data_IF_421187753952
#
_entry.id   IF_421187753952
#
_cell.length_a   1.000
_cell.length_b   1.000
_cell.length_c   1.000
_cell.angle_alpha   90.00
_cell.angle_beta   90.00
_cell.angle_gamma   90.00
#
_symmetry.space_group_name_H-M   'P 1'
#
loop_
_entity.id
_entity.type
_entity.pdbx_description
1 polymer ?
#
# COMPACT_ATOMS: atom_id res chain seq x y z
N UNK A 1 -13.62 -20.13 33.35
CA UNK A 1 -14.26 -20.15 32.27
C UNK A 1 -13.48 -18.52 31.51
N UNK A 2 -12.62 -18.57 31.19
CA UNK A 2 -12.74 -18.01 29.60
C UNK A 2 -12.41 -18.49 28.80
N UNK A 3 -13.56 -18.25 27.60
CA UNK A 3 -13.67 -18.26 26.12
C UNK A 3 -12.65 -17.28 25.54
N UNK A 4 -12.09 -17.79 24.57
CA UNK A 4 -11.62 -17.14 23.71
C UNK A 4 -12.02 -15.76 23.15
N UNK A 5 -11.73 -14.49 23.44
CA UNK A 5 -12.52 -13.27 23.23
C UNK A 5 -12.41 -13.30 21.16
N UNK A 6 -13.67 -12.69 20.74
CA UNK A 6 -13.62 -13.00 19.41
C UNK A 6 -12.64 -12.09 18.65
N UNK A 7 -12.21 -12.31 18.14
CA UNK A 7 -11.17 -11.18 17.09
C UNK A 7 -11.83 -10.45 16.33
N UNK A 8 -11.74 -9.29 16.37
CA UNK A 8 -12.44 -8.31 15.70
C UNK A 8 -12.04 -7.97 14.24
N UNK A 9 -12.65 -8.52 13.32
CA UNK A 9 -12.55 -8.94 12.17
C UNK A 9 -12.38 -7.67 11.40
N UNK A 10 -11.51 -7.24 10.98
CA UNK A 10 -11.85 -5.65 10.49
C UNK A 10 -12.04 -6.53 8.92
N UNK A 11 -12.89 -5.86 8.15
CA UNK A 11 -12.87 -6.04 7.00
C UNK A 11 -12.20 -5.70 6.05
N UNK A 12 -10.78 -5.97 5.21
CA UNK A 12 -9.74 -5.04 4.85
C UNK A 12 -10.56 -5.31 2.87
N UNK A 13 -10.55 -3.67 2.35
CA UNK A 13 -11.12 -3.83 0.89
C UNK A 13 -9.65 -3.12 0.60
N UNK A 14 -9.91 -3.73 -1.16
CA UNK A 14 -8.73 -2.97 -1.79
C UNK A 14 -8.73 -1.48 -2.82
N UNK A 15 -7.20 -1.52 -1.83
CA UNK A 15 -7.08 0.22 -2.04
C UNK A 15 -7.82 1.13 -3.17
N UNK A 16 -8.42 1.62 -3.39
CA UNK A 16 -9.05 2.53 -4.51
C UNK A 16 -8.03 3.47 -5.20
N UNK A 17 -7.37 3.83 -4.55
CA UNK A 17 -6.06 4.93 -4.86
C UNK A 17 -5.00 4.09 -5.74
N UNK A 18 -4.88 2.69 -5.90
CA UNK A 18 -3.85 1.97 -6.23
C UNK A 18 -4.38 0.82 -6.99
N UNK A 19 -5.65 0.28 -6.52
CA UNK A 19 -6.26 -0.80 -7.55
C UNK A 19 -5.71 -1.91 -6.71
N UNK A 20 -5.12 -2.21 -6.21
CA UNK A 20 -4.51 -3.41 -5.36
C UNK A 20 -2.76 -3.53 -5.96
N UNK A 21 -2.25 -2.71 -6.85
CA UNK A 21 -0.71 -2.73 -6.80
C UNK A 21 -0.12 -1.16 -6.33
N UNK A 22 0.17 -1.68 -4.44
CA UNK A 22 0.40 -0.60 -3.79
C UNK A 22 1.89 -0.32 -3.76
N UNK A 23 3.11 -1.09 -4.33
CA UNK A 23 4.33 -0.61 -4.46
C UNK A 23 5.11 -0.85 -5.75
N UNK A 24 5.83 0.03 -6.58
CA UNK A 24 6.02 -0.38 -7.96
C UNK A 24 7.51 0.13 -7.75
N UNK A 25 8.47 -0.87 -8.42
CA UNK A 25 9.76 -0.43 -8.65
C UNK A 25 10.52 0.21 -9.88
N UNK A 26 10.90 1.56 -9.65
CA UNK A 26 11.12 2.62 -11.09
C UNK A 26 12.16 1.99 -10.61
N UNK A 27 13.31 1.97 -12.10
CA UNK A 27 14.59 2.21 -12.47
C UNK A 27 14.79 3.26 -13.05
N UNK A 28 15.66 4.30 -12.33
CA UNK A 28 16.15 5.64 -13.18
C UNK A 28 17.36 5.25 -13.88
N UNK A 29 16.90 5.57 -15.48
CA UNK A 29 17.90 5.96 -16.51
C UNK A 29 19.03 6.80 -15.98
N UNK A 30 20.35 5.72 -16.20
CA UNK A 30 21.38 5.92 -15.75
C UNK A 30 21.50 5.19 -14.42
N UNK A 31 22.80 5.09 -14.64
CA UNK A 31 24.08 4.09 -13.77
C UNK A 31 24.58 5.56 -12.66
N UNK A 32 24.88 4.90 -11.58
CA UNK A 32 25.17 5.88 -10.36
C UNK A 32 26.90 5.74 -10.58
N UNK A 33 27.77 6.65 -10.26
CA UNK A 33 29.22 6.90 -10.44
C UNK A 33 30.03 5.25 -10.39
N UNK A 34 29.57 4.68 -9.11
CA UNK A 34 30.26 3.58 -8.85
C UNK A 34 29.35 2.36 -10.56
N UNK A 35 28.27 2.12 -11.32
CA UNK A 35 27.73 1.56 -12.20
C UNK A 35 26.68 0.86 -12.12
N UNK A 36 26.03 1.54 -10.86
CA UNK A 36 24.74 0.80 -10.25
C UNK A 36 23.84 1.39 -11.24
N UNK A 37 22.70 0.37 -11.17
CA UNK A 37 21.37 0.66 -11.73
C UNK A 37 20.50 1.52 -10.42
N UNK A 38 19.96 2.99 -10.49
CA UNK A 38 19.60 2.97 -9.23
C UNK A 38 17.84 2.97 -9.00
N UNK A 39 17.23 2.15 -8.41
CA UNK A 39 16.29 1.46 -8.50
C UNK A 39 15.62 1.96 -6.96
N UNK A 40 14.38 2.93 -7.70
CA UNK A 40 13.34 3.68 -6.47
C UNK A 40 11.92 3.02 -6.58
N UNK A 41 11.71 2.38 -5.06
CA UNK A 41 10.53 1.69 -4.58
C UNK A 41 10.16 3.50 -3.99
N UNK A 42 8.67 3.05 -4.93
CA UNK A 42 7.39 3.75 -4.50
C UNK A 42 6.22 2.96 -4.17
N UNK A 43 5.53 3.53 -2.64
CA UNK A 43 4.55 3.06 -2.16
C UNK A 43 3.43 3.80 -2.44
N UNK A 44 2.56 2.96 -2.27
CA UNK A 44 1.19 3.71 -2.61
C UNK A 44 0.75 4.38 -1.00
N UNK A 45 0.88 5.54 -0.83
CA UNK A 45 0.66 6.69 0.56
C UNK A 45 -0.52 6.38 1.60
N UNK A 46 -1.13 6.16 0.75
CA UNK A 46 -2.75 5.57 1.23
C UNK A 46 -3.23 4.53 1.99
N UNK A 47 -2.43 3.33 1.44
CA UNK A 47 -2.33 1.99 2.15
C UNK A 47 -0.83 2.20 2.86
N UNK A 48 0.00 2.82 2.51
CA UNK A 48 1.60 2.19 3.03
C UNK A 48 2.21 0.83 2.25
N UNK A 49 2.01 1.15 0.83
CA UNK A 49 2.44 -0.38 0.74
C UNK A 49 1.76 -1.50 1.04
N UNK A 50 0.12 -2.03 1.30
CA UNK A 50 -0.62 -3.17 1.61
C UNK A 50 -1.03 -3.48 0.93
N UNK A 51 -1.50 -2.69 -0.14
CA UNK A 51 -2.80 -3.03 -1.24
C UNK A 51 -4.15 -2.71 -0.79
N UNK A 52 -4.48 -2.76 0.44
CA UNK A 52 -5.65 -3.06 1.42
C UNK A 52 -5.83 -1.64 2.29
N UNK A 53 -7.08 -1.45 2.65
CA UNK A 53 -7.54 -0.44 3.60
C UNK A 53 -8.50 -1.19 4.19
N UNK A 54 -8.82 -0.55 5.55
CA UNK A 54 -10.11 -0.92 6.02
C UNK A 54 -11.46 -0.31 5.59
N UNK A 55 -12.00 -1.20 5.36
CA UNK A 55 -12.99 -0.80 4.75
C UNK A 55 -13.84 1.06 4.93
N UNK A 56 -13.71 1.51 6.28
CA UNK A 56 -13.81 2.62 6.71
C UNK A 56 -12.97 3.53 6.35
N UNK A 57 -11.59 3.15 5.82
CA UNK A 57 -10.66 4.41 5.12
C UNK A 57 -10.63 3.95 3.81
N UNK A 58 -11.23 3.54 3.40
CA UNK A 58 -11.21 2.83 1.54
C UNK A 58 -12.68 3.99 0.65
N UNK A 59 -14.00 3.99 1.88
CA UNK A 59 -14.33 4.79 1.33
C UNK A 59 -13.91 6.45 1.19
N UNK A 60 -12.81 6.79 2.36
CA UNK A 60 -12.31 7.89 2.35
C UNK A 60 -11.82 8.41 1.19
N UNK A 61 -10.74 7.13 0.95
CA UNK A 61 -10.10 7.68 0.23
C UNK A 61 -9.67 7.62 -1.48
N UNK A 62 -11.35 7.77 -1.60
CA UNK A 62 -11.78 7.99 -3.39
C UNK A 62 -12.07 9.29 -3.31
N UNK A 63 -11.56 10.12 -2.31
CA UNK A 63 -11.68 11.51 -2.09
C UNK A 63 -10.30 12.18 -3.11
N UNK A 64 -10.48 12.60 -4.42
CA UNK A 64 -9.30 13.08 -4.71
C UNK A 64 -8.18 14.51 -4.36
N UNK A 65 -7.07 14.18 -4.17
CA UNK A 65 -6.37 15.14 -4.05
C UNK A 65 -5.29 15.33 -5.33
#
# INVERSE_FOLDING_TARGET
>A
MTGPTPATTTTARICPNCDGFPSVAVTLGGRDARGYLRTLTVDCRVCNGTGTLPARLASLAGGRT
#
